data_IF_600342448951
#
_entry.id   IF_600342448951
#
_cell.length_a   1.000
_cell.length_b   1.000
_cell.length_c   1.000
_cell.angle_alpha   90.00
_cell.angle_beta   90.00
_cell.angle_gamma   90.00
#
_symmetry.space_group_name_H-M   'P 1'
#
loop_
_entity.id
_entity.type
_entity.pdbx_description
1 polymer ?
#
# COMPACT_ATOMS: atom_id res chain seq x y z
N UNK A 1 -4.51 8.90 -1.92
CA UNK A 1 -3.99 7.55 -1.83
C UNK A 1 -4.64 6.48 -2.52
N UNK A 2 -3.98 5.40 -3.86
CA UNK A 2 -4.67 5.03 -4.37
C UNK A 2 -4.17 3.18 -4.65
N UNK A 3 -4.80 2.15 -4.50
CA UNK A 3 -4.91 0.70 -4.82
C UNK A 3 -6.08 0.48 -5.62
N UNK A 4 -5.66 -0.51 -5.96
CA UNK A 4 -6.34 -1.69 -6.39
C UNK A 4 -7.12 -3.06 -5.56
N UNK A 5 -5.86 -4.02 -5.63
CA UNK A 5 -6.35 -5.31 -5.16
C UNK A 5 -6.66 -4.49 -3.01
N UNK A 6 -7.58 -5.31 -2.84
CA UNK A 6 -8.08 -5.13 -1.41
C UNK A 6 -6.96 -5.49 -0.43
N UNK A 7 -6.37 -6.60 -0.65
CA UNK A 7 -5.41 -7.02 0.06
C UNK A 7 -4.34 -5.72 0.18
N UNK A 8 -3.97 -4.86 -0.80
CA UNK A 8 -3.04 -3.68 -0.58
C UNK A 8 -3.66 -2.62 0.30
N UNK A 9 -4.83 -2.28 0.59
CA UNK A 9 -5.16 -1.45 1.72
C UNK A 9 -4.32 -0.92 2.58
N UNK A 10 -3.77 -2.31 3.59
CA UNK A 10 -2.88 -1.97 4.94
C UNK A 10 -1.73 -1.52 4.21
N UNK A 11 -1.25 -1.40 2.78
CA UNK A 11 0.19 -0.90 2.42
C UNK A 11 -0.46 0.95 2.19
N UNK A 12 -1.32 0.79 0.96
CA UNK A 12 -1.59 2.41 1.09
C UNK A 12 -2.00 3.21 2.23
N UNK A 13 -2.66 2.74 3.74
CA UNK A 13 -3.03 3.52 4.75
C UNK A 13 -1.97 4.02 5.90
N UNK A 14 -0.90 2.76 5.36
CA UNK A 14 0.70 2.86 5.96
C UNK A 14 1.41 4.53 5.32
N UNK A 15 1.46 4.01 3.89
CA UNK A 15 2.29 5.43 3.25
C UNK A 15 1.13 6.88 3.22
N UNK A 16 0.10 6.49 3.28
CA UNK A 16 -1.00 7.59 3.61
C UNK A 16 -1.28 8.22 4.91
N UNK A 17 -0.92 7.77 5.71
CA UNK A 17 -0.54 8.33 7.19
C UNK A 17 0.76 8.69 7.39
N UNK A 18 1.78 8.61 6.67
CA UNK A 18 3.17 9.49 6.75
C UNK A 18 3.56 10.22 5.71
N UNK A 19 2.70 10.42 4.81
CA UNK A 19 2.42 11.53 4.06
C UNK A 19 1.74 12.57 4.85
N UNK A 20 0.47 12.36 5.70
CA UNK A 20 -0.44 13.80 6.60
C UNK A 20 0.80 14.33 7.35
N UNK A 21 1.79 13.62 7.65
CA UNK A 21 2.95 14.35 8.47
C UNK A 21 3.72 15.23 7.93
N UNK A 22 3.03 15.82 6.54
CA UNK A 22 3.89 16.91 5.66
C UNK A 22 3.17 18.25 6.09
N UNK A 23 1.70 18.12 5.86
CA UNK A 23 0.90 18.77 6.20
C UNK A 23 -0.26 19.12 4.97
N UNK A 24 -0.33 17.88 4.25
CA UNK A 24 -1.20 17.72 3.19
C UNK A 24 -2.33 17.78 3.40
N UNK A 25 -3.64 17.95 2.95
CA UNK A 25 -4.93 18.12 2.79
C UNK A 25 -5.66 16.32 3.24
N UNK A 26 -6.35 16.21 3.72
CA UNK A 26 -7.07 14.78 3.95
C UNK A 26 -7.78 14.51 2.99
N UNK A 27 -7.16 13.56 1.87
CA UNK A 27 -7.85 13.35 0.31
C UNK A 27 -8.07 11.34 1.03
N UNK A 28 -7.93 10.91 2.04
CA UNK A 28 -8.36 9.57 2.27
C UNK A 28 -7.57 8.44 1.28
N UNK A 29 -7.69 7.22 1.69
CA UNK A 29 -7.31 5.89 1.17
C UNK A 29 -8.37 5.39 -0.19
N UNK A 30 -7.96 5.31 -1.50
CA UNK A 30 -9.45 4.91 -1.79
C UNK A 30 -8.85 3.68 -3.43
N UNK A 31 -9.89 2.86 -2.76
CA UNK A 31 -9.83 1.30 -3.47
C UNK A 31 -10.16 1.52 -4.90
N UNK A 32 -10.26 0.09 -5.39
CA UNK A 32 -10.69 -0.63 -6.74
C UNK A 32 -10.31 0.83 -8.01
N UNK A 33 -9.50 1.38 -8.01
CA UNK A 33 -9.01 2.31 -8.77
C UNK A 33 -8.49 1.87 -9.77
N UNK A 34 -8.47 2.06 -11.46
CA UNK A 34 -8.68 1.34 -11.80
C UNK A 34 -7.41 1.70 -13.08
N UNK A 35 -5.99 1.88 -12.22
CA UNK A 35 -4.88 2.37 -13.34
C UNK A 35 -4.31 1.51 -13.48
N UNK A 36 -3.84 1.02 -15.05
CA UNK A 36 -3.19 -0.35 -15.18
C UNK A 36 -1.68 -0.90 -14.35
N UNK A 37 -1.26 -0.12 -13.68
CA UNK A 37 0.21 -0.48 -13.57
C UNK A 37 -0.13 -0.48 -11.47
N UNK A 38 -1.02 -0.84 -11.63
CA UNK A 38 -1.46 -1.28 -9.93
C UNK A 38 -2.09 -2.40 -10.03
N UNK A 39 -3.26 -2.07 -11.00
CA UNK A 39 -4.07 -3.58 -11.33
C UNK A 39 -3.63 -4.54 -12.05
N UNK A 40 -2.21 -4.81 -12.55
CA UNK A 40 -1.53 -5.78 -13.08
C UNK A 40 -0.64 -6.40 -11.70
N UNK A 41 -0.36 -5.72 -11.16
CA UNK A 41 0.59 -5.65 -10.37
C UNK A 41 0.58 -7.25 -9.24
N UNK A 42 1.79 -8.37 -9.30
CA UNK A 42 1.42 -9.67 -8.46
C UNK A 42 2.25 -9.23 -7.16
N UNK A 43 2.44 -7.91 -6.95
CA UNK A 43 2.67 -7.52 -5.55
C UNK A 43 2.29 -6.35 -4.79
N UNK A 44 2.29 -6.17 -3.56
CA UNK A 44 2.22 -4.53 -3.17
C UNK A 44 2.51 -3.72 -4.10
N UNK A 45 0.93 -2.51 -4.49
CA UNK A 45 1.13 -1.54 -5.34
C UNK A 45 -0.22 -0.53 -5.13
N UNK A 46 0.52 0.69 -4.82
CA UNK A 46 0.19 1.85 -4.67
C UNK A 46 0.22 2.94 -5.34
N UNK A 47 -0.58 4.15 -5.87
CA UNK A 47 -0.12 5.19 -6.49
C UNK A 47 -0.41 6.01 -5.28
N UNK A 48 0.54 7.20 -5.15
CA UNK A 48 0.65 8.22 -4.35
C UNK A 48 0.66 9.53 -5.08
N UNK A 49 -0.42 10.03 -4.57
CA UNK A 49 -0.98 11.41 -5.56
C UNK A 49 -1.64 12.55 -4.48
N UNK A 50 -0.70 13.51 -4.07
CA UNK A 50 -1.24 14.65 -2.78
C UNK A 50 -0.76 15.48 -2.70
N UNK A 51 -0.20 16.07 -3.93
CA UNK A 51 0.37 17.39 -4.11
C UNK A 51 -0.13 17.40 -5.51
N UNK A 52 -0.92 18.38 -5.92
CA UNK A 52 -1.28 18.95 -7.11
C UNK A 52 -0.79 19.92 -7.75
N UNK A 53 -0.15 19.98 -8.80
CA UNK A 53 0.20 20.56 -9.87
C UNK A 53 -0.44 22.31 -10.08
N UNK A 54 -1.66 21.89 -10.00
CA UNK A 54 -2.98 22.77 -10.16
C UNK A 54 -2.50 23.92 -9.58
N UNK A 55 -2.20 23.94 -8.12
CA UNK A 55 -2.19 24.30 -6.90
C UNK A 55 -1.13 25.07 -6.58
N UNK A 56 -1.02 26.48 -6.79
CA UNK A 56 0.11 27.55 -6.64
C UNK A 56 0.70 27.02 -5.78
N UNK A 57 0.45 26.67 -4.79
CA UNK A 57 1.31 26.55 -3.24
C UNK A 57 2.12 25.24 -3.36
N UNK A 58 1.07 24.31 -3.82
CA UNK A 58 1.68 22.65 -3.94
C UNK A 58 2.63 23.02 -5.49
N UNK A 59 2.71 23.75 -6.54
CA UNK A 59 3.61 23.63 -7.18
C UNK A 59 4.69 24.33 -6.89
N UNK A 60 4.79 25.29 -5.86
CA UNK A 60 6.01 26.01 -5.16
C UNK A 60 6.77 25.14 -4.38
N UNK A 61 6.21 24.03 -3.50
CA UNK A 61 6.57 23.48 -2.92
C UNK A 61 7.30 22.20 -3.65
N UNK A 62 6.57 21.57 -4.81
CA UNK A 62 7.10 21.04 -5.12
C UNK A 62 8.66 20.84 -6.23
N UNK A 63 8.40 22.28 -6.21
CA UNK A 63 9.52 22.45 -6.82
C UNK A 63 10.62 23.17 -6.00
N UNK A 64 10.63 23.00 -4.72
CA UNK A 64 11.65 22.77 -3.70
C UNK A 64 11.93 21.18 -3.90
N UNK A 65 13.32 21.07 -4.03
CA UNK A 65 14.42 19.89 -3.82
C UNK A 65 14.01 19.43 -2.61
N UNK A 66 14.65 20.33 -1.30
CA UNK A 66 14.34 19.61 -0.21
C UNK A 66 12.86 19.28 0.57
N UNK A 67 11.98 19.89 -0.03
CA UNK A 67 10.43 19.14 -0.13
C UNK A 67 10.36 17.98 -0.64
N UNK A 68 10.83 17.68 -1.69
CA UNK A 68 10.67 16.48 -2.53
C UNK A 68 11.64 15.33 -1.57
N UNK A 69 12.56 15.54 -0.95
CA UNK A 69 13.21 14.74 -0.15
C UNK A 69 12.48 14.02 0.91
N UNK A 70 11.63 15.27 1.73
CA UNK A 70 10.85 14.94 2.66
C UNK A 70 10.08 13.97 2.03
N UNK A 71 8.78 14.17 0.97
CA UNK A 71 7.83 13.07 0.59
C UNK A 71 8.54 11.85 0.55
N UNK A 72 9.99 11.40 0.00
CA UNK A 72 10.52 10.12 -0.66
C UNK A 72 10.90 9.55 0.77
N UNK A 73 11.31 10.50 1.77
CA UNK A 73 11.34 9.53 3.15
C UNK A 73 10.33 9.66 3.81
N UNK A 74 8.75 10.26 3.66
CA UNK A 74 7.70 9.66 4.33
C UNK A 74 7.37 8.83 3.70
N UNK A 75 7.25 8.48 1.77
CA UNK A 75 7.13 6.73 1.26
C UNK A 75 7.61 5.87 2.25
N UNK A 76 9.19 6.09 1.96
CA UNK A 76 10.23 5.00 2.82
C UNK A 76 9.39 4.89 3.87
N UNK A 77 9.43 5.57 4.94
CA UNK A 77 8.86 5.25 6.18
C UNK A 77 7.30 4.35 6.04
N UNK A 78 6.70 5.14 5.33
CA UNK A 78 5.17 4.01 5.01
C UNK A 78 5.55 2.70 4.55
N UNK A 79 6.64 2.62 3.72
CA UNK A 79 7.00 1.22 3.07
C UNK A 79 7.07 0.43 4.24
N UNK A 80 8.43 1.13 5.51
CA UNK A 80 9.00 0.43 6.28
C UNK A 80 8.10 -0.13 7.24
N UNK A 81 7.49 0.76 8.09
CA UNK A 81 5.90 0.32 8.75
C UNK A 81 5.53 -0.76 8.18
N UNK A 82 4.98 -0.92 6.97
CA UNK A 82 4.67 -1.96 6.19
C UNK A 82 5.22 -3.22 5.95
N UNK A 83 6.16 -3.38 6.39
CA UNK A 83 7.50 -4.34 6.27
C UNK A 83 7.11 -4.79 7.83
N UNK A 84 7.10 -4.37 8.57
CA UNK A 84 6.90 -4.18 9.72
C UNK A 84 5.72 -5.33 10.27
N UNK A 85 4.58 -4.57 9.97
CA UNK A 85 3.09 -5.37 9.93
C UNK A 85 3.21 -6.77 9.42
N UNK A 86 3.81 -6.66 8.40
CA UNK A 86 3.82 -7.76 7.74
C UNK A 86 4.65 -9.09 8.49
N UNK A 87 6.10 -8.77 9.17
CA UNK A 87 6.49 -9.68 10.09
C UNK A 87 6.06 -9.87 10.81
N UNK A 88 5.05 -9.02 11.98
CA UNK A 88 4.49 -8.99 12.86
C UNK A 88 3.74 -10.14 12.62
N UNK A 89 2.79 -9.88 11.26
CA UNK A 89 1.67 -11.27 11.39
C UNK A 89 2.33 -12.10 10.87
N UNK A 90 3.42 -12.03 10.72
CA UNK A 90 4.03 -14.06 10.08
C UNK A 90 4.59 -14.25 11.54
N UNK A 91 4.74 -13.65 12.79
CA UNK A 91 5.39 -13.76 14.18
C UNK A 91 3.88 -14.39 14.55
N UNK A 92 2.49 -13.95 14.77
CA UNK A 92 1.85 -13.85 15.29
C UNK A 92 0.72 -15.24 14.59
N UNK A 93 0.67 -15.11 13.42
CA UNK A 93 0.23 -16.53 12.77
C UNK A 93 0.71 -18.05 12.44
N UNK A 94 2.40 -17.69 12.90
CA UNK A 94 3.10 -19.00 13.30
C UNK A 94 3.71 -19.50 11.56
N UNK A 95 4.51 -20.30 11.46
CA UNK A 95 4.64 -21.43 10.04
C UNK A 95 3.44 -21.41 9.37
N UNK A 96 3.05 -21.39 7.88
CA UNK A 96 2.02 -21.38 7.30
C UNK A 96 1.84 -22.97 6.92
N UNK A 97 0.39 -23.42 7.80
CA UNK A 97 0.51 -24.76 7.32
C UNK A 97 1.24 -25.23 6.13
N UNK A 98 1.70 -26.43 6.17
CA UNK A 98 2.02 -27.09 4.93
C UNK A 98 0.65 -26.85 4.12
N UNK A 99 1.34 -27.09 2.74
CA UNK A 99 0.73 -26.38 1.38
C UNK A 99 -0.52 -28.01 1.42
N UNK A 100 -1.62 -28.00 1.31
CA UNK A 100 -2.85 -29.21 1.56
C UNK A 100 -2.79 -29.38 -0.20
N UNK A 101 -1.98 -30.80 -0.69
CA UNK A 101 -2.00 -31.22 -2.19
C UNK A 101 -3.59 -30.93 -2.36
N UNK A 102 -4.07 -30.10 -3.40
CA UNK A 102 -5.63 -30.72 -3.53
C UNK A 102 -5.64 -31.68 -4.45
N UNK A 103 -4.67 -32.54 -4.59
CA UNK A 103 -5.30 -33.50 -5.50
C UNK A 103 -5.25 -34.97 -4.39
N UNK A 104 -5.44 -34.63 -2.38
CA UNK A 104 -5.17 -35.46 -1.42
C UNK A 104 -7.04 -35.49 -1.27
N UNK A 105 -7.97 -34.19 -1.54
CA UNK A 105 -9.17 -34.28 -1.53
C UNK A 105 -9.67 -35.86 -2.64
N UNK A 106 -10.24 -36.69 -1.65
CA UNK A 106 -10.65 -37.46 -1.59
C UNK A 106 -12.08 -37.37 -2.25
N UNK A 107 -12.85 -37.67 -3.10
CA UNK A 107 -14.78 -37.73 -3.44
C UNK A 107 -15.31 -37.84 -2.32
N UNK A 108 -15.73 -37.55 -1.14
CA UNK A 108 -16.74 -37.93 -0.15
C UNK A 108 -18.01 -39.06 -0.99
N UNK A 109 -17.22 -40.30 -0.58
CA UNK A 109 -18.19 -41.46 -1.22
C UNK A 109 -19.33 -41.50 -0.62
N UNK A 110 -19.82 -41.05 -1.66
CA UNK A 110 -21.86 -41.14 -2.20
C UNK A 110 -22.14 -42.41 -1.36
N UNK A 111 -23.46 -42.03 -0.44
CA UNK A 111 -24.66 -43.01 -0.36
C UNK A 111 -25.19 -42.95 -1.58
#
# INVERSE_FOLDING_TARGET
MYYHNPFWEPFAQRVYDRMLELGYEEFGVVGSFNYRNIRLSSRPAVLVEQAFMSHARDEDQLADPAHRQRIAEKVLSGIVDYVQDLRESERLLGPLPPSVDEDSVTPAAGL
#
